data_IF_867222569602
#
_entry.id   IF_867222569602
#
_cell.length_a   1.000
_cell.length_b   1.000
_cell.length_c   1.000
_cell.angle_alpha   90.00
_cell.angle_beta   90.00
_cell.angle_gamma   90.00
#
_symmetry.space_group_name_H-M   'P 1'
#
loop_
_entity.id
_entity.type
_entity.pdbx_description
1 polymer ?
#
# COMPACT_ATOMS: atom_id res chain seq x y z
N UNK A 1 -22.33 -5.81 10.41
CA UNK A 1 -21.47 -6.72 10.55
C UNK A 1 -20.23 -5.96 9.80
N UNK A 2 -20.69 -6.21 8.83
CA UNK A 2 -19.45 -6.12 7.57
C UNK A 2 -19.77 -4.54 6.99
N UNK A 3 -20.97 -3.79 7.25
CA UNK A 3 -21.56 -2.48 6.84
C UNK A 3 -20.69 -1.30 7.58
N UNK A 4 -20.40 -1.81 9.21
CA UNK A 4 -20.20 -1.41 10.81
C UNK A 4 -18.82 -1.25 9.91
N UNK A 5 -18.09 -2.38 9.57
CA UNK A 5 -16.78 -2.34 9.57
C UNK A 5 -16.08 -1.35 8.84
N UNK A 6 -17.24 -1.30 7.26
CA UNK A 6 -16.93 -0.69 6.34
C UNK A 6 -17.04 0.78 6.43
N UNK A 7 -18.01 1.11 7.12
CA UNK A 7 -17.92 2.77 7.67
C UNK A 7 -17.07 3.20 8.36
N UNK A 8 -16.51 2.24 9.49
CA UNK A 8 -15.54 2.71 10.45
C UNK A 8 -14.32 2.82 9.01
N UNK A 9 -13.67 1.85 8.83
CA UNK A 9 -12.86 2.41 7.85
C UNK A 9 -12.85 3.68 7.25
N UNK A 10 -14.03 3.97 6.34
CA UNK A 10 -14.38 5.26 5.49
C UNK A 10 -13.80 5.98 6.27
N UNK A 11 -14.44 6.66 7.74
CA UNK A 11 -14.78 7.56 8.40
C UNK A 11 -13.23 7.78 8.87
N UNK A 12 -12.20 6.62 9.31
CA UNK A 12 -11.01 6.65 9.43
C UNK A 12 -10.37 6.95 8.86
N UNK A 13 -10.05 6.61 7.49
CA UNK A 13 -9.51 7.05 5.92
C UNK A 13 -9.95 8.66 5.84
N UNK A 14 -11.52 9.30 5.56
CA UNK A 14 -11.68 10.48 5.61
C UNK A 14 -10.83 11.44 6.47
N UNK A 15 -10.88 10.84 7.64
CA UNK A 15 -10.10 11.72 8.62
C UNK A 15 -8.65 11.68 8.57
N UNK A 16 -7.85 10.49 8.28
CA UNK A 16 -6.60 10.64 8.00
C UNK A 16 -6.26 11.92 6.99
N UNK A 17 -6.88 11.70 5.63
CA UNK A 17 -6.70 12.61 4.60
C UNK A 17 -7.10 14.24 4.60
N UNK A 18 -8.11 14.11 5.67
CA UNK A 18 -8.16 15.60 6.13
C UNK A 18 -7.32 16.07 6.82
N UNK A 19 -6.64 15.25 7.87
CA UNK A 19 -5.55 15.65 9.02
C UNK A 19 -4.28 16.23 7.61
N UNK A 20 -3.86 15.27 6.52
CA UNK A 20 -3.14 15.63 5.58
C UNK A 20 -3.28 16.85 4.86
N UNK A 21 -3.90 16.73 4.73
CA UNK A 21 -4.52 18.17 3.88
C UNK A 21 -4.12 19.21 4.33
N UNK A 22 -4.82 19.48 5.77
CA UNK A 22 -4.55 20.27 6.75
C UNK A 22 -3.16 20.87 7.26
N UNK A 23 -2.36 19.77 6.79
CA UNK A 23 -1.00 19.85 7.26
C UNK A 23 -1.28 20.11 8.98
N UNK A 24 -2.29 19.17 9.10
CA UNK A 24 -2.06 18.75 10.50
C UNK A 24 -1.88 17.35 10.92
N UNK A 25 -0.96 16.42 10.02
CA UNK A 25 -0.38 15.06 10.43
C UNK A 25 1.13 15.45 10.71
N UNK A 26 1.36 14.97 12.20
CA UNK A 26 2.41 15.07 12.84
C UNK A 26 2.69 14.06 12.45
N UNK A 27 3.95 13.26 11.27
CA UNK A 27 4.43 12.48 10.86
C UNK A 27 6.04 12.00 12.66
N UNK A 28 5.90 10.96 13.00
CA UNK A 28 6.67 10.53 13.83
C UNK A 28 7.37 9.10 13.45
N UNK A 29 8.57 9.86 12.59
CA UNK A 29 9.60 9.09 11.89
C UNK A 29 10.29 8.75 12.47
N UNK A 30 10.73 7.45 12.39
CA UNK A 30 11.37 6.68 13.11
C UNK A 30 12.22 5.65 12.01
N UNK A 31 13.01 5.16 12.36
CA UNK A 31 14.11 3.89 11.55
C UNK A 31 13.41 2.41 12.01
N UNK A 32 13.00 1.91 11.01
CA UNK A 32 11.90 0.36 11.63
C UNK A 32 12.41 -0.07 10.35
N UNK A 33 12.54 -1.59 10.35
CA UNK A 33 12.85 -2.65 9.59
C UNK A 33 11.61 -2.82 8.71
N UNK A 34 11.51 -2.89 7.55
CA UNK A 34 11.03 -2.79 6.60
C UNK A 34 9.98 -4.08 6.72
N UNK A 35 10.82 -5.38 7.37
CA UNK A 35 10.09 -6.60 7.27
C UNK A 35 9.42 -6.53 8.01
N UNK A 36 9.45 -6.22 9.24
CA UNK A 36 8.62 -5.94 10.45
C UNK A 36 7.24 -5.02 9.94
N UNK A 37 7.75 -4.29 9.80
CA UNK A 37 6.27 -3.30 8.86
C UNK A 37 5.50 -3.86 8.06
N UNK A 38 5.73 -4.95 7.03
CA UNK A 38 5.48 -5.92 6.04
C UNK A 38 4.35 -6.74 7.15
N UNK A 39 5.35 -7.72 7.83
CA UNK A 39 4.70 -8.63 8.25
C UNK A 39 3.32 -8.07 9.42
N UNK A 40 3.44 -6.82 9.93
CA UNK A 40 2.59 -6.83 10.69
C UNK A 40 1.25 -6.11 9.81
N UNK A 41 1.30 -5.61 8.99
CA UNK A 41 0.46 -5.29 7.84
C UNK A 41 -0.32 -6.92 7.11
N UNK A 42 0.46 -7.90 7.32
CA UNK A 42 -0.29 -9.21 6.65
C UNK A 42 -1.03 -9.31 7.51
N UNK A 43 -0.61 -9.27 8.87
CA UNK A 43 -2.01 -9.82 10.09
C UNK A 43 -3.34 -8.81 9.79
N UNK A 44 -3.30 -7.69 9.23
CA UNK A 44 -3.99 -7.33 9.22
C UNK A 44 -4.95 -7.22 7.81
N UNK A 45 -4.62 -7.68 6.87
CA UNK A 45 -5.02 -7.75 5.58
C UNK A 45 -6.72 -8.53 5.51
N UNK A 46 -7.09 -8.42 4.49
CA UNK A 46 -8.76 -8.79 4.16
C UNK A 46 -8.24 -10.55 4.13
N UNK A 47 -9.32 -11.16 5.17
CA UNK A 47 -9.87 -12.36 5.14
C UNK A 47 -9.59 -13.42 4.22
N UNK A 48 -10.48 -12.60 2.72
CA UNK A 48 -9.84 -13.34 1.62
C UNK A 48 -8.80 -13.26 1.29
N UNK A 49 -7.74 -13.18 1.88
CA UNK A 49 -6.69 -13.38 1.67
C UNK A 49 -6.26 -14.90 1.30
N UNK A 50 -6.68 -15.56 2.33
CA UNK A 50 -6.96 -17.40 2.25
C UNK A 50 -7.07 -17.65 1.03
N UNK A 51 -7.94 -17.32 0.26
CA UNK A 51 -7.94 -17.33 -1.00
C UNK A 51 -6.48 -17.12 -2.09
N UNK A 52 -5.44 -16.84 -1.46
CA UNK A 52 -4.65 -15.80 -2.44
C UNK A 52 -3.03 -16.15 -2.27
N UNK A 53 -2.47 -16.45 -2.57
CA UNK A 53 -0.68 -17.10 -2.27
C UNK A 53 0.19 -15.58 -2.18
N UNK A 54 0.18 -15.13 -0.81
CA UNK A 54 1.01 -14.01 -0.61
C UNK A 54 2.48 -13.90 -0.43
N UNK A 55 3.20 -13.90 -1.22
CA UNK A 55 4.71 -14.05 -0.93
C UNK A 55 5.43 -12.87 -0.36
N UNK A 56 6.61 -12.68 0.11
CA UNK A 56 7.51 -11.48 0.27
C UNK A 56 9.07 -12.07 0.26
N UNK A 57 9.45 -11.20 -0.47
CA UNK A 57 11.10 -11.53 -1.14
C UNK A 57 11.90 -10.26 -1.10
N UNK A 58 12.66 -10.34 -0.12
CA UNK A 58 14.09 -9.48 0.38
C UNK A 58 15.37 -9.53 -0.27
N UNK A 59 15.36 -8.80 -1.33
CA UNK A 59 16.78 -9.33 -1.54
C UNK A 59 17.99 -9.48 -0.52
N UNK A 60 18.32 -8.30 0.39
CA UNK A 60 18.99 -8.32 1.30
C UNK A 60 18.47 -8.13 2.85
N UNK A 61 18.99 -8.57 3.69
CA UNK A 61 18.94 -9.01 5.07
C UNK A 61 18.88 -7.48 5.79
N UNK A 62 17.68 -7.03 6.50
CA UNK A 62 17.62 -6.27 7.37
C UNK A 62 17.92 -4.68 6.64
N UNK A 63 16.55 -4.51 5.83
CA UNK A 63 16.60 -3.23 5.17
C UNK A 63 15.81 -2.30 6.34
N UNK A 64 16.20 -0.93 6.24
CA UNK A 64 16.44 -0.20 7.26
C UNK A 64 15.16 0.98 6.13
N UNK A 65 14.56 1.66 6.82
CA UNK A 65 13.70 2.88 6.21
C UNK A 65 13.10 4.18 7.35
N UNK A 66 12.96 5.37 6.81
CA UNK A 66 12.65 6.37 7.92
C UNK A 66 11.06 6.31 7.45
N UNK A 67 10.32 6.38 8.34
CA UNK A 67 9.08 6.24 8.17
C UNK A 67 8.28 6.62 9.29
N UNK A 68 6.74 6.73 9.35
CA UNK A 68 5.95 6.61 10.32
C UNK A 68 5.29 5.30 10.44
N UNK A 69 5.74 3.85 11.32
CA UNK A 69 5.27 2.67 10.81
C UNK A 69 3.96 2.69 10.48
N UNK A 70 3.22 3.44 11.55
CA UNK A 70 1.80 3.06 12.08
C UNK A 70 1.15 3.74 10.35
N UNK A 71 1.53 4.76 9.48
CA UNK A 71 1.45 4.73 7.78
C UNK A 71 1.18 4.15 7.29
N UNK A 72 2.96 3.95 7.22
CA UNK A 72 3.34 2.92 5.92
C UNK A 72 2.59 1.39 6.06
N UNK A 73 2.30 0.68 7.70
CA UNK A 73 1.41 0.10 7.77
C UNK A 73 0.04 -0.31 6.88
N UNK A 74 -0.79 0.81 6.91
CA UNK A 74 -1.99 1.36 6.70
C UNK A 74 -1.77 1.42 5.34
N UNK A 75 -0.79 2.06 4.03
CA UNK A 75 -0.31 1.97 3.25
C UNK A 75 -0.12 0.41 2.82
N UNK A 76 0.76 0.06 3.25
CA UNK A 76 0.53 -1.48 2.64
C UNK A 76 -1.02 -2.46 2.54
N UNK A 77 -1.58 -2.36 3.81
CA UNK A 77 -2.99 -2.89 3.87
C UNK A 77 -3.71 -2.52 2.96
N UNK A 78 -3.64 -1.64 2.72
CA UNK A 78 -4.72 -1.16 1.33
C UNK A 78 -4.39 -1.25 0.53
N UNK A 79 -3.14 -1.47 0.20
CA UNK A 79 -2.47 -1.59 -1.61
C UNK A 79 -2.64 -3.29 -1.47
N UNK A 80 -2.56 -4.11 -0.45
CA UNK A 80 -2.58 -5.52 -0.45
C UNK A 80 -4.27 -5.80 -0.48
N UNK A 81 -5.05 -5.16 0.30
CA UNK A 81 -6.46 -5.71 -0.03
C UNK A 81 -6.92 -5.12 -1.29
N UNK A 82 -6.60 -4.00 -1.72
CA UNK A 82 -6.50 -3.81 -3.14
C UNK A 82 -6.28 -5.18 -4.38
N UNK A 83 -5.48 -5.37 -4.30
CA UNK A 83 -4.91 -6.49 -4.87
C UNK A 83 -5.75 -7.54 -4.93
N UNK A 84 -6.38 -7.80 -3.49
CA UNK A 84 -7.41 -9.18 -3.41
C UNK A 84 -8.25 -8.98 -3.60
N UNK A 85 -9.02 -7.54 -3.76
CA UNK A 85 -10.07 -7.44 -4.33
C UNK A 85 -10.41 -7.47 -5.69
N UNK A 86 -9.11 -7.17 -6.46
CA UNK A 86 -9.37 -7.17 -8.19
C UNK A 86 -9.01 -8.21 -8.72
N UNK A 87 -8.32 -9.10 -8.30
CA UNK A 87 -7.98 -10.58 -8.67
C UNK A 87 -8.84 -11.65 -8.29
N UNK A 88 -9.04 -12.77 -9.07
CA UNK A 88 -9.36 -14.15 -8.46
C UNK A 88 -8.84 -14.41 -7.49
N UNK A 89 -9.76 -15.31 -7.23
CA UNK A 89 -9.01 -16.38 -5.78
C UNK A 89 -7.94 -17.48 -6.88
N UNK A 90 -7.03 -17.92 -6.34
CA UNK A 90 -5.87 -18.22 -6.20
C UNK A 90 -4.88 -17.60 -7.14
N UNK A 91 -5.39 -15.81 -7.10
CA UNK A 91 -4.23 -15.22 -7.76
C UNK A 91 -2.34 -15.07 -6.75
N UNK A 92 -1.97 -14.69 -7.17
CA UNK A 92 -0.54 -14.39 -6.71
C UNK A 92 -0.30 -13.20 -6.11
N UNK A 93 0.41 -12.40 -5.20
CA UNK A 93 0.67 -11.34 -4.78
C UNK A 93 2.33 -11.81 -4.03
N UNK A 94 2.69 -11.13 -4.59
CA UNK A 94 4.17 -10.34 -4.43
C UNK A 94 4.90 -9.08 -3.64
N UNK A 95 4.93 -9.47 -2.73
CA UNK A 95 5.67 -7.86 -2.04
C UNK A 95 6.95 -8.19 -2.00
N UNK A 96 7.59 -7.46 -2.79
CA UNK A 96 9.23 -7.16 -2.78
C UNK A 96 9.97 -5.61 -2.36
N UNK A 97 11.02 -6.15 -1.59
CA UNK A 97 11.75 -4.63 -0.93
C UNK A 97 13.09 -4.61 -1.19
N UNK A 98 13.53 -3.20 -1.52
CA UNK A 98 15.45 -3.49 -1.50
C UNK A 98 15.84 -1.95 -1.60
N UNK A 99 16.91 -2.34 -1.63
CA UNK A 99 17.78 -0.97 -1.45
C UNK A 99 18.53 -0.26 -2.79
N UNK A 100 18.11 1.07 -2.79
CA UNK A 100 18.50 1.18 -4.35
C UNK A 100 18.68 2.86 -4.19
N UNK A 101 20.33 3.28 -3.82
CA UNK A 101 20.87 4.80 -4.05
C UNK A 101 20.49 5.63 -2.67
N UNK A 102 20.31 5.02 -1.52
CA UNK A 102 19.98 5.50 -0.02
C UNK A 102 17.87 5.42 0.10
N UNK A 103 17.68 4.93 -1.32
CA UNK A 103 15.93 4.62 -0.98
C UNK A 103 15.68 3.22 -0.94
N UNK A 104 14.53 2.84 0.33
CA UNK A 104 13.78 1.94 0.01
C UNK A 104 13.11 1.99 -0.96
N UNK A 105 12.63 0.63 -1.95
CA UNK A 105 11.83 0.35 -3.01
C UNK A 105 11.03 -0.64 -2.38
N UNK A 106 9.77 -0.77 -2.51
CA UNK A 106 8.99 -1.38 -1.73
C UNK A 106 7.93 -1.88 -2.97
N UNK A 107 7.20 -3.03 -3.85
CA UNK A 107 6.86 -3.38 -4.45
C UNK A 107 5.76 -4.39 -3.90
N UNK A 108 4.34 -4.12 -4.99
CA UNK A 108 3.68 -5.40 -4.12
C UNK A 108 2.65 -5.08 -5.65
N UNK A 109 2.97 -6.63 -6.04
CA UNK A 109 2.61 -7.53 -7.38
C UNK A 109 1.60 -8.31 -7.53
N UNK A 110 0.43 -8.39 -8.05
CA UNK A 110 -0.15 -9.04 -8.45
C UNK A 110 -0.06 -9.83 -9.67
N UNK A 111 -1.14 -10.72 -9.90
CA UNK A 111 -0.84 -11.50 -11.50
C UNK A 111 -2.68 -11.59 -11.80
N UNK A 112 -3.33 -10.63 -11.25
CA UNK A 112 -4.37 -10.67 -12.05
C UNK A 112 -4.55 -9.46 -13.50
N UNK A 113 -5.85 -8.91 -13.77
CA UNK A 113 -6.05 -8.26 -14.81
C UNK A 113 -5.37 -7.31 -15.52
N UNK A 114 -4.64 -6.57 -14.18
CA UNK A 114 -4.17 -5.33 -14.53
C UNK A 114 -5.20 -4.16 -14.83
N UNK A 115 -4.47 -3.35 -14.90
CA UNK A 115 -4.81 -1.43 -15.08
C UNK A 115 -4.61 -1.23 -16.46
N UNK A 116 -5.64 -0.69 -17.64
CA UNK A 116 -5.73 0.00 -18.49
C UNK A 116 -5.15 1.00 -18.61
N UNK A 117 -3.96 1.22 -19.44
CA UNK A 117 -2.94 2.48 -19.01
C UNK A 117 -3.70 3.84 -18.94
N UNK A 118 -4.56 3.55 -20.15
CA UNK A 118 -5.56 4.77 -19.37
C UNK A 118 -6.14 5.15 -18.16
N UNK A 119 -6.50 4.38 -17.38
CA UNK A 119 -6.73 4.26 -15.98
C UNK A 119 -5.83 4.71 -14.93
N UNK A 120 -4.61 4.00 -15.67
CA UNK A 120 -3.31 4.35 -14.41
C UNK A 120 -3.06 5.99 -13.95
N UNK A 121 -3.24 6.54 -14.53
CA UNK A 121 -3.35 7.73 -13.95
C UNK A 121 -4.42 8.13 -13.08
N UNK A 122 -5.67 7.66 -12.65
CA UNK A 122 -6.58 8.01 -12.11
C UNK A 122 -7.11 6.91 -11.17
N UNK A 123 -6.13 6.35 -10.54
CA UNK A 123 -6.39 4.86 -10.07
C UNK A 123 -6.24 5.70 -8.36
N UNK A 124 -4.91 7.02 -8.45
CA UNK A 124 -4.99 7.35 -7.36
C UNK A 124 -5.76 8.64 -6.50
N UNK A 125 -6.63 8.80 -7.44
CA UNK A 125 -7.85 9.88 -7.33
C UNK A 125 -8.62 9.67 -6.35
N UNK A 126 -9.51 10.49 -5.57
CA UNK A 126 -10.67 10.41 -4.91
C UNK A 126 -11.70 9.60 -5.23
N UNK A 127 -12.42 8.59 -4.53
CA UNK A 127 -13.31 7.85 -4.87
C UNK A 127 -13.33 7.46 -6.52
N UNK A 128 -12.07 7.06 -6.81
CA UNK A 128 -11.83 6.28 -8.20
C UNK A 128 -12.42 5.19 -7.91
N UNK A 129 -13.24 4.14 -8.77
CA UNK A 129 -13.52 2.77 -8.73
C UNK A 129 -13.95 2.18 -9.68
N UNK A 130 -12.05 1.86 -10.53
CA UNK A 130 -12.43 1.32 -11.87
C UNK A 130 -13.12 0.11 -12.50
N UNK A 131 -14.48 0.92 -13.11
CA UNK A 131 -15.44 1.15 -13.96
C UNK A 131 -16.42 0.34 -13.41
N UNK A 132 -16.52 0.04 -12.38
CA UNK A 132 -17.90 -0.85 -11.62
C UNK A 132 -18.27 0.13 -10.14
N UNK A 133 -18.89 1.03 -9.94
CA UNK A 133 -19.29 2.08 -9.01
C UNK A 133 -19.76 1.50 -8.00
N UNK A 134 -21.04 0.54 -8.12
CA UNK A 134 -21.54 -0.28 -7.65
C UNK A 134 -21.43 -1.28 -6.66
N UNK A 135 -19.99 -2.25 -7.13
CA UNK A 135 -19.12 -3.57 -6.76
C UNK A 135 -18.30 -2.31 -5.86
N UNK A 136 -17.39 -1.69 -5.90
CA UNK A 136 -16.53 -1.21 -5.42
C UNK A 136 -16.78 0.07 -4.40
N UNK A 137 -18.11 0.59 -4.16
CA UNK A 137 -19.00 1.37 -3.49
C UNK A 137 -18.58 0.71 -1.76
N UNK A 138 -18.77 -0.31 -2.34
CA UNK A 138 -19.18 -1.28 -0.90
C UNK A 138 -17.46 -1.78 -0.24
N UNK A 139 -16.68 -1.80 -0.95
CA UNK A 139 -15.19 -2.50 -0.38
C UNK A 139 -14.20 -1.48 0.06
N UNK A 140 -13.72 0.20 -1.60
CA UNK A 140 -12.89 0.75 -1.07
C UNK A 140 -13.24 2.18 -0.80
N UNK A 141 -14.11 2.39 -1.00
CA UNK A 141 -14.88 3.55 -1.46
C UNK A 141 -14.00 4.76 -2.32
N UNK A 142 -12.96 3.48 -3.04
CA UNK A 142 -12.43 4.96 -3.99
C UNK A 142 -11.21 5.85 -2.97
N UNK A 143 -10.96 5.74 -1.90
CA UNK A 143 -10.47 6.39 -1.28
C UNK A 143 -8.93 6.09 -0.79
N UNK A 144 -8.61 4.91 -0.75
CA UNK A 144 -7.57 3.45 -0.21
C UNK A 144 -6.40 4.00 -0.64
N UNK A 145 -6.13 4.22 -2.13
CA UNK A 145 -5.23 4.41 -2.90
C UNK A 145 -4.83 6.03 -3.00
N UNK A 146 -5.77 6.85 -2.96
CA UNK A 146 -5.45 8.48 -2.73
C UNK A 146 -4.71 8.85 -1.24
N UNK A 147 -5.15 7.78 -0.24
CA UNK A 147 -4.30 8.08 1.27
C UNK A 147 -3.26 7.75 1.21
N UNK A 148 -3.20 6.41 0.40
CA UNK A 148 -1.79 6.17 0.36
C UNK A 148 -0.96 6.79 -0.01
N UNK A 149 -1.04 7.46 -1.67
CA UNK A 149 -0.31 8.27 -2.38
C UNK A 149 0.16 9.66 -1.33
N UNK A 150 -0.90 10.06 -0.41
CA UNK A 150 -1.04 11.07 0.34
C UNK A 150 0.49 10.50 1.50
N UNK A 151 0.04 10.06 2.15
CA UNK A 151 1.12 9.37 3.02
C UNK A 151 2.18 8.74 2.62
N UNK A 152 2.49 8.63 1.43
CA UNK A 152 4.19 8.44 0.69
C UNK A 152 4.62 9.94 0.46
N UNK A 153 3.78 10.57 -0.08
CA UNK A 153 3.50 12.00 -0.55
C UNK A 153 4.32 12.83 0.85
N UNK A 154 4.05 12.54 1.87
CA UNK A 154 4.09 13.20 3.37
C UNK A 154 5.50 12.43 4.05
N UNK A 155 5.85 11.30 3.24
CA UNK A 155 7.45 10.84 3.48
C UNK A 155 8.55 11.28 2.64
N UNK A 156 8.10 12.20 1.72
CA UNK A 156 8.74 12.58 0.63
C UNK A 156 9.69 11.25 -0.35
N UNK A 157 8.33 10.43 -0.19
CA UNK A 157 8.30 9.26 -1.43
C UNK A 157 7.98 9.57 -2.60
N UNK A 158 7.45 8.50 -3.32
CA UNK A 158 6.43 8.39 -4.53
C UNK A 158 5.57 7.05 -4.53
N UNK A 159 4.39 6.95 -4.58
CA UNK A 159 4.03 6.16 -5.34
C UNK A 159 3.25 5.48 -6.91
N UNK A 160 3.58 4.74 -7.14
CA UNK A 160 3.38 4.69 -8.64
C UNK A 160 2.52 3.19 -8.95
N UNK A 161 2.24 3.17 -10.13
CA UNK A 161 1.60 1.70 -10.83
C UNK A 161 2.05 1.41 -11.81
N UNK A 162 2.59 0.36 -12.37
CA UNK A 162 2.81 -0.15 -13.61
C UNK A 162 2.28 -1.85 -13.64
N UNK A 163 2.62 -2.07 -14.82
CA UNK A 163 1.80 -3.29 -15.50
C UNK A 163 3.25 -4.82 -14.75
N UNK A 164 2.50 -5.57 -14.18
CA UNK A 164 3.25 -7.00 -14.13
C UNK A 164 3.14 -7.73 -15.23
N UNK A 165 4.45 -8.29 -15.57
CA UNK A 165 4.71 -9.45 -16.67
C UNK A 165 4.61 -11.15 -15.97
N UNK A 166 3.64 -11.77 -16.60
CA UNK A 166 2.49 -11.70 -18.33
C UNK A 166 1.65 -10.74 -18.01
N UNK A 167 1.11 -10.77 -16.97
CA UNK A 167 -0.14 -9.67 -16.65
C UNK A 167 -0.19 -9.28 -14.93
N UNK A 168 -0.49 -8.43 -14.82
CA UNK A 168 -1.32 -7.91 -13.67
C UNK A 168 -0.72 -6.15 -13.53
N UNK A 169 -0.75 -6.11 -12.17
CA UNK A 169 -0.67 -4.94 -11.45
C UNK A 169 0.71 -4.75 -10.59
N UNK A 170 1.42 -3.29 -10.47
CA UNK A 170 2.60 -3.64 -9.34
C UNK A 170 2.43 -2.04 -9.00
N UNK A 171 2.39 -1.76 -7.71
CA UNK A 171 2.01 -0.68 -7.03
C UNK A 171 3.30 -0.92 -6.34
N UNK A 172 4.03 0.41 -6.60
CA UNK A 172 5.88 -0.08 -6.20
C UNK A 172 5.73 2.12 -5.22
N UNK A 173 6.44 1.74 -4.04
CA UNK A 173 6.49 3.26 -3.41
C UNK A 173 8.29 3.32 -2.77
N UNK A 174 8.79 4.58 -2.93
CA UNK A 174 9.73 4.71 -2.16
C UNK A 174 9.94 5.03 -1.03
N UNK A 175 10.52 5.10 0.12
CA UNK A 175 11.04 5.69 1.42
C UNK A 175 12.43 5.83 1.53
N UNK A 176 12.47 7.21 1.81
CA UNK A 176 14.30 7.37 2.55
C UNK A 176 15.01 6.08 3.55
N UNK A 177 15.61 5.51 3.03
CA UNK A 177 16.91 4.59 3.38
C UNK A 177 17.10 5.05 5.08
N UNK A 178 17.05 4.31 6.05
CA UNK A 178 17.34 4.26 7.54
C UNK A 178 19.38 3.89 7.40
N UNK A 179 19.69 4.67 8.35
CA UNK A 179 21.05 4.24 8.67
C UNK A 179 21.41 3.45 9.96
N UNK A 180 22.03 2.52 9.70
CA UNK A 180 22.18 2.10 11.13
C UNK A 180 23.45 1.88 11.89
N UNK A 181 23.21 3.21 12.79
CA UNK A 181 23.92 3.54 13.23
C UNK A 181 25.04 2.45 14.12
N UNK A 182 26.18 1.89 13.92
CA UNK A 182 26.97 1.30 14.79
C UNK A 182 27.67 2.22 16.06
N UNK A 183 26.86 2.23 17.16
CA UNK A 183 27.17 2.79 17.87
C UNK A 183 28.46 1.93 18.78
N UNK A 184 29.68 1.90 18.52
CA UNK A 184 30.66 1.16 19.52
C UNK A 184 30.90 2.01 20.84
#
# INVERSE_FOLDING_TARGET
YENSMWLINLVENLLSITRLVEGRLNLNITEDLVDDVVAEALRHVNKKSAEHTIVTESGEEFLLARMDPRLIVQVIINIVNNAIEYTPAGSHITIRSEKKDGTIILSIADDGPGIPDQEKPRVFDMFYSGGNPIADSRRNCGIGLSLCRSIIDAHGGELTVSDNAPHGAVFTFSLPAGEVQLHE
#
